data_IF_116851843920
#
_entry.id   IF_116851843920
#
_cell.length_a   1.000
_cell.length_b   1.000
_cell.length_c   1.000
_cell.angle_alpha   90.00
_cell.angle_beta   90.00
_cell.angle_gamma   90.00
#
_symmetry.space_group_name_H-M   'P 1'
#
loop_
_entity.id
_entity.type
_entity.pdbx_description
1 polymer ?
#
# COMPACT_ATOMS: atom_id res chain seq x y z
N UNK A 1 20.55 24.98 -46.71
CA UNK A 1 21.75 24.96 -47.21
C UNK A 1 22.84 25.58 -45.72
N UNK A 2 22.95 24.74 -44.35
CA UNK A 2 23.55 25.42 -42.96
C UNK A 2 25.16 25.13 -43.52
N UNK A 3 25.12 26.91 -44.03
CA UNK A 3 26.79 26.75 -43.88
C UNK A 3 27.88 26.64 -42.93
N UNK A 4 28.69 25.87 -43.40
CA UNK A 4 29.50 25.39 -41.52
C UNK A 4 30.16 26.94 -41.37
N UNK A 5 29.51 27.43 -40.50
CA UNK A 5 30.53 28.79 -39.91
C UNK A 5 31.18 28.55 -38.76
N UNK A 6 32.42 28.35 -38.64
CA UNK A 6 33.01 28.07 -38.10
C UNK A 6 33.52 28.22 -36.71
N UNK A 7 32.40 28.05 -35.92
CA UNK A 7 32.51 28.68 -34.40
C UNK A 7 32.16 27.64 -33.58
N UNK A 8 33.36 26.72 -33.05
CA UNK A 8 33.28 25.87 -31.88
C UNK A 8 33.31 26.57 -30.46
N UNK A 9 32.20 25.57 -29.94
CA UNK A 9 32.72 24.93 -28.74
C UNK A 9 31.28 23.47 -28.83
N UNK A 10 32.38 22.44 -28.72
CA UNK A 10 31.95 20.94 -28.38
C UNK A 10 30.38 20.76 -28.69
N UNK A 11 29.52 20.77 -29.43
CA UNK A 11 28.77 20.08 -30.44
C UNK A 11 29.04 19.99 -32.07
N UNK A 12 28.91 19.30 -32.79
CA UNK A 12 28.42 19.32 -33.92
C UNK A 12 27.02 19.88 -34.55
N UNK A 13 26.53 20.86 -35.39
CA UNK A 13 25.00 21.52 -35.54
C UNK A 13 24.19 20.15 -35.72
N UNK A 14 24.38 19.23 -36.93
CA UNK A 14 23.99 18.29 -36.84
C UNK A 14 23.36 16.96 -35.42
N UNK A 15 24.49 16.98 -34.36
CA UNK A 15 23.92 16.34 -33.62
C UNK A 15 23.17 17.14 -32.44
N UNK A 16 23.17 18.57 -32.49
CA UNK A 16 22.35 19.22 -31.33
C UNK A 16 20.89 19.26 -32.37
N UNK A 17 20.79 19.63 -33.82
CA UNK A 17 19.36 18.69 -34.19
C UNK A 17 18.82 17.36 -34.09
N UNK A 18 19.76 16.48 -34.00
CA UNK A 18 18.85 15.44 -32.99
C UNK A 18 18.61 15.33 -31.80
N UNK A 19 19.14 15.97 -31.09
CA UNK A 19 18.34 15.98 -29.70
C UNK A 19 17.96 17.62 -28.98
N UNK A 20 17.20 18.53 -30.50
CA UNK A 20 17.00 19.09 -30.11
C UNK A 20 15.40 19.12 -29.66
N UNK A 21 14.59 18.41 -30.14
CA UNK A 21 12.98 17.70 -30.05
C UNK A 21 13.37 17.15 -28.13
N UNK A 22 13.82 16.55 -28.04
CA UNK A 22 14.31 15.69 -26.50
C UNK A 22 14.40 17.39 -25.48
N UNK A 23 15.45 17.94 -25.85
CA UNK A 23 15.93 19.20 -25.36
C UNK A 23 14.97 19.61 -24.71
N UNK A 24 13.86 20.25 -26.22
CA UNK A 24 12.58 21.34 -26.21
C UNK A 24 11.22 20.31 -24.98
N UNK A 25 11.51 19.11 -25.23
CA UNK A 25 10.39 18.30 -23.85
C UNK A 25 11.02 17.99 -22.61
N UNK A 26 12.46 18.36 -22.83
CA UNK A 26 12.73 18.25 -21.19
C UNK A 26 13.40 16.97 -21.14
N UNK A 27 13.70 15.69 -21.69
CA UNK A 27 13.70 14.54 -22.00
C UNK A 27 15.19 14.12 -21.52
N UNK A 28 16.19 15.44 -21.83
CA UNK A 28 17.41 14.80 -21.85
C UNK A 28 18.28 14.77 -20.24
N UNK A 29 19.43 13.79 -20.57
CA UNK A 29 19.86 13.86 -19.20
C UNK A 29 20.56 15.31 -18.82
N UNK A 30 20.91 15.95 -17.77
CA UNK A 30 21.23 17.06 -17.35
C UNK A 30 22.33 17.36 -18.22
N UNK A 31 23.19 16.42 -17.97
CA UNK A 31 24.18 16.65 -18.44
C UNK A 31 24.96 17.52 -20.10
N UNK A 32 23.69 16.71 -20.92
CA UNK A 32 23.53 16.58 -21.91
C UNK A 32 22.69 18.01 -22.64
N UNK A 33 21.68 18.30 -21.53
CA UNK A 33 20.79 19.56 -21.60
C UNK A 33 22.30 20.84 -21.67
N UNK A 34 22.96 20.91 -20.83
CA UNK A 34 23.58 22.02 -20.21
C UNK A 34 24.78 22.16 -21.84
N UNK A 35 25.20 21.11 -22.38
CA UNK A 35 26.03 20.69 -23.70
C UNK A 35 25.57 21.38 -24.97
N UNK A 36 23.82 21.33 -25.50
CA UNK A 36 22.76 21.89 -25.74
C UNK A 36 22.43 23.23 -25.99
N UNK A 37 22.08 24.00 -24.38
CA UNK A 37 22.05 25.08 -24.18
C UNK A 37 23.51 25.83 -24.57
N UNK A 38 24.50 25.72 -24.04
CA UNK A 38 25.36 26.07 -24.55
C UNK A 38 25.98 26.26 -26.09
N UNK A 39 25.72 25.18 -26.76
CA UNK A 39 25.82 25.66 -28.07
C UNK A 39 24.97 26.30 -28.84
N UNK A 40 23.33 26.46 -28.13
CA UNK A 40 22.07 27.21 -28.47
C UNK A 40 22.98 29.05 -27.97
N UNK A 41 23.19 29.01 -27.19
CA UNK A 41 23.73 30.27 -26.92
C UNK A 41 24.75 30.69 -27.71
N UNK A 42 25.65 29.87 -28.33
CA UNK A 42 26.46 30.75 -29.55
C UNK A 42 26.22 30.57 -30.66
N UNK A 43 25.21 29.41 -31.14
CA UNK A 43 24.99 29.19 -32.49
C UNK A 43 23.55 29.85 -32.93
N UNK A 44 23.62 30.84 -33.65
CA UNK A 44 22.22 32.07 -34.11
C UNK A 44 21.42 31.11 -35.14
N UNK A 45 22.29 29.86 -35.98
CA UNK A 45 21.00 29.19 -37.19
C UNK A 45 20.37 27.94 -36.25
N UNK A 46 21.30 27.29 -35.22
CA UNK A 46 20.66 26.28 -34.11
C UNK A 46 19.57 27.05 -33.62
N UNK A 47 19.69 28.34 -32.86
CA UNK A 47 18.50 29.36 -32.50
C UNK A 47 17.13 29.07 -33.26
N UNK A 48 17.53 29.70 -34.25
CA UNK A 48 16.81 30.10 -34.83
C UNK A 48 15.79 29.14 -35.55
N UNK A 49 16.44 27.67 -35.80
CA UNK A 49 15.61 26.43 -35.96
C UNK A 49 14.91 25.94 -34.63
N UNK A 50 15.83 26.23 -33.00
CA UNK A 50 14.90 25.78 -32.47
C UNK A 50 13.53 26.33 -32.13
N UNK A 51 13.69 27.56 -32.33
CA UNK A 51 11.98 29.08 -32.15
C UNK A 51 11.50 28.45 -32.97
N UNK A 52 11.92 28.06 -34.29
CA UNK A 52 10.69 27.37 -35.23
C UNK A 52 9.76 26.60 -34.82
N UNK A 53 10.98 25.29 -34.14
CA UNK A 53 10.37 23.85 -33.91
C UNK A 53 9.94 24.50 -32.89
N UNK A 54 10.17 25.22 -31.84
CA UNK A 54 9.21 25.22 -30.53
C UNK A 54 7.60 25.73 -31.11
N UNK A 55 7.85 27.03 -31.83
CA UNK A 55 6.61 27.98 -32.59
C UNK A 55 5.51 26.54 -33.31
N UNK A 56 6.04 25.77 -34.22
CA UNK A 56 5.29 24.37 -34.25
C UNK A 56 4.55 23.48 -33.47
N UNK A 57 5.41 23.01 -32.56
CA UNK A 57 5.23 22.48 -31.32
C UNK A 57 3.51 23.17 -30.66
N UNK A 58 4.15 24.44 -30.58
CA UNK A 58 3.41 25.21 -29.65
C UNK A 58 1.72 25.63 -30.45
N UNK A 59 1.42 24.96 -31.42
CA UNK A 59 0.24 25.52 -32.43
C UNK A 59 -0.37 23.90 -32.08
N UNK A 60 -0.07 23.15 -31.89
CA UNK A 60 -0.15 22.09 -31.63
C UNK A 60 -0.63 21.56 -30.19
N UNK A 61 0.16 22.71 -29.25
CA UNK A 61 -0.64 22.97 -27.39
C UNK A 61 -1.97 23.58 -27.71
N UNK A 62 -2.02 24.53 -28.72
CA UNK A 62 -3.35 25.33 -28.93
C UNK A 62 -4.28 24.90 -29.06
N UNK A 63 -4.74 23.84 -29.90
CA UNK A 63 -5.56 22.76 -30.15
C UNK A 63 -5.74 21.71 -28.65
N UNK A 64 -5.19 21.57 -28.58
CA UNK A 64 -5.29 20.91 -26.90
C UNK A 64 -5.99 21.86 -25.76
N UNK A 65 -6.88 22.68 -25.52
CA UNK A 65 -6.97 22.54 -24.84
C UNK A 65 -8.00 21.93 -23.81
N UNK A 66 -7.54 21.54 -23.00
CA UNK A 66 -8.24 20.28 -22.64
C UNK A 66 -9.76 21.21 -21.49
N UNK A 67 -10.37 20.28 -21.95
CA UNK A 67 -11.97 21.36 -20.95
C UNK A 67 -11.46 20.74 -19.71
N UNK A 68 -11.15 21.73 -18.62
CA UNK A 68 -10.93 21.94 -17.51
C UNK A 68 -11.90 21.53 -16.54
N UNK A 69 -11.97 20.44 -15.91
CA UNK A 69 -12.94 20.25 -15.37
C UNK A 69 -13.03 21.53 -14.23
N UNK A 70 -14.36 22.17 -14.20
CA UNK A 70 -14.76 23.33 -13.23
C UNK A 70 -13.98 22.90 -11.93
N UNK A 71 -14.17 21.44 -11.35
CA UNK A 71 -13.64 21.00 -9.91
C UNK A 71 -12.43 20.51 -9.54
N UNK A 72 -11.62 20.93 -10.74
CA UNK A 72 -10.08 20.54 -10.97
C UNK A 72 -9.68 21.21 -9.73
N UNK A 73 -9.88 22.47 -10.03
CA UNK A 73 -8.75 23.36 -9.26
C UNK A 73 -9.29 23.71 -7.68
N UNK A 74 -10.72 23.42 -7.45
CA UNK A 74 -10.95 22.75 -5.66
C UNK A 74 -10.74 22.18 -5.47
N UNK A 75 -10.04 21.01 -5.94
CA UNK A 75 -9.73 19.72 -5.61
C UNK A 75 -8.50 20.05 -5.49
N UNK A 76 -7.78 20.22 -6.19
CA UNK A 76 -5.99 20.77 -6.16
C UNK A 76 -5.57 21.63 -5.18
N UNK A 77 -6.42 23.01 -4.93
CA UNK A 77 -6.37 23.42 -3.83
C UNK A 77 -6.85 22.82 -2.49
N UNK A 78 -7.62 22.09 -2.32
CA UNK A 78 -7.97 21.57 -1.18
C UNK A 78 -6.47 20.29 -0.82
N UNK A 79 -6.10 19.78 -1.53
CA UNK A 79 -5.15 18.93 -1.63
C UNK A 79 -3.51 19.69 -1.08
N UNK A 80 -3.49 21.11 -1.27
CA UNK A 80 -2.46 21.41 -1.15
C UNK A 80 -2.51 21.96 0.18
N UNK A 81 -3.79 22.77 0.55
CA UNK A 81 -4.20 23.54 1.90
C UNK A 81 -4.26 22.05 3.06
N UNK A 82 -4.83 21.15 2.55
CA UNK A 82 -4.50 19.84 3.74
C UNK A 82 -3.25 19.09 3.36
N UNK A 83 -2.70 19.30 2.59
CA UNK A 83 -0.67 18.96 3.00
C UNK A 83 0.38 19.91 3.72
N UNK A 84 -0.41 21.35 4.01
CA UNK A 84 0.09 22.01 4.62
C UNK A 84 -0.38 22.24 5.83
N UNK A 85 -1.82 21.75 5.95
CA UNK A 85 -2.77 21.53 7.47
C UNK A 85 -2.83 20.54 7.95
N UNK A 86 -2.61 19.11 7.36
CA UNK A 86 -2.48 17.85 7.45
C UNK A 86 -1.31 18.36 8.75
N UNK A 87 -1.98 17.99 10.05
CA UNK A 87 -1.11 17.40 11.33
C UNK A 87 -0.35 15.84 10.20
N UNK A 88 0.95 16.30 10.73
CA UNK A 88 1.75 15.08 10.05
C UNK A 88 1.35 13.94 10.40
N UNK A 89 0.45 12.82 9.68
CA UNK A 89 -0.38 11.89 10.44
C UNK A 89 0.73 10.98 11.24
N UNK A 90 1.48 11.07 12.07
CA UNK A 90 1.79 10.43 12.69
C UNK A 90 1.26 9.08 12.59
N UNK A 91 0.86 8.39 11.67
CA UNK A 91 0.68 6.60 11.63
C UNK A 91 1.19 5.83 12.92
N UNK A 92 0.33 6.71 13.87
CA UNK A 92 0.68 6.19 15.49
C UNK A 92 -0.53 5.98 15.90
N UNK A 93 -1.85 4.95 15.48
CA UNK A 93 -2.09 4.77 16.37
C UNK A 93 -1.97 3.86 17.60
N UNK A 94 -2.69 4.80 18.71
CA UNK A 94 -2.08 4.90 20.01
C UNK A 94 -1.73 2.92 20.13
N UNK A 95 -0.40 2.57 20.25
CA UNK A 95 -0.17 0.65 20.67
C UNK A 95 -0.87 0.65 21.85
N UNK A 96 -0.99 1.77 22.57
CA UNK A 96 -1.42 1.35 23.90
C UNK A 96 -2.98 0.90 23.53
N UNK A 97 -3.59 1.46 23.24
CA UNK A 97 -5.38 0.87 22.54
C UNK A 97 -5.48 -0.08 21.85
N UNK A 98 -4.05 -0.41 21.19
CA UNK A 98 -4.41 -2.03 20.43
C UNK A 98 -3.86 -3.18 21.24
N UNK A 99 -3.04 -2.44 22.30
CA UNK A 99 -2.55 -3.81 23.24
C UNK A 99 -3.52 -3.79 24.50
N UNK A 100 -3.96 -2.86 25.09
CA UNK A 100 -5.18 -2.68 26.35
C UNK A 100 -6.21 -3.45 26.21
N UNK A 101 -6.91 -3.49 25.04
CA UNK A 101 -8.19 -4.35 24.98
C UNK A 101 -7.93 -5.74 25.14
N UNK A 102 -6.75 -6.41 24.34
CA UNK A 102 -6.54 -7.97 24.58
C UNK A 102 -6.56 -8.18 25.91
N UNK A 103 -5.28 -7.37 26.40
CA UNK A 103 -4.34 -8.10 27.62
C UNK A 103 -5.96 -7.44 28.31
N UNK A 104 -6.51 -7.09 28.96
CA UNK A 104 -8.00 -6.79 29.82
C UNK A 104 -8.68 -8.02 29.45
N UNK A 105 -9.28 -8.87 28.63
CA UNK A 105 -9.57 -9.86 28.13
C UNK A 105 -8.80 -11.16 28.49
N UNK A 106 -7.27 -11.03 28.19
CA UNK A 106 -6.54 -12.44 28.80
C UNK A 106 -6.58 -12.31 30.53
N UNK A 107 -6.72 -11.10 30.84
CA UNK A 107 -6.61 -11.23 32.27
C UNK A 107 -7.84 -11.36 33.33
N UNK A 108 -8.93 -11.69 32.52
CA UNK A 108 -10.54 -11.64 32.87
C UNK A 108 -10.53 -13.41 32.77
N UNK A 109 -10.07 -14.06 31.44
CA UNK A 109 -9.94 -15.16 31.20
C UNK A 109 -9.03 -16.14 32.47
N UNK A 110 -7.87 -15.49 32.54
CA UNK A 110 -7.25 -16.02 33.89
C UNK A 110 -7.59 -16.01 35.39
N UNK A 111 -8.52 -14.71 35.51
CA UNK A 111 -8.86 -14.78 36.69
C UNK A 111 -10.36 -15.63 36.63
N UNK A 112 -10.83 -15.55 35.67
CA UNK A 112 -11.94 -17.02 35.81
C UNK A 112 -11.62 -18.03 36.19
N UNK A 113 -10.23 -18.79 35.29
CA UNK A 113 -9.88 -19.78 35.52
C UNK A 113 -9.53 -19.99 37.07
N UNK A 114 -8.78 -19.70 37.25
CA UNK A 114 -8.14 -19.56 38.96
C UNK A 114 -9.23 -19.44 39.84
N UNK A 115 -10.10 -18.57 39.53
CA UNK A 115 -10.89 -18.86 40.48
C UNK A 115 -12.06 -20.05 40.36
N UNK A 116 -12.67 -20.32 39.34
CA UNK A 116 -12.92 -21.67 39.10
C UNK A 116 -12.46 -23.28 39.73
N UNK A 117 -10.76 -22.70 39.25
CA UNK A 117 -10.21 -24.17 39.95
C UNK A 117 -10.15 -23.93 41.52
N UNK A 118 -10.31 -22.66 42.17
CA UNK A 118 -10.30 -22.89 43.58
C UNK A 118 -11.50 -23.20 43.98
N UNK A 119 -12.69 -22.92 42.96
CA UNK A 119 -13.99 -23.41 43.79
C UNK A 119 -14.27 -24.80 43.21
N UNK A 120 -13.77 -25.11 42.35
CA UNK A 120 -13.81 -26.55 41.75
C UNK A 120 -13.42 -27.40 42.94
N UNK A 121 -12.06 -26.97 43.17
CA UNK A 121 -11.28 -28.01 44.33
C UNK A 121 -11.65 -27.91 45.79
N UNK A 122 -12.24 -26.77 45.95
CA UNK A 122 -12.83 -26.66 47.53
C UNK A 122 -14.76 -27.97 47.30
N UNK A 123 -15.28 -27.94 46.02
CA UNK A 123 -16.46 -28.54 45.23
C UNK A 123 -16.28 -30.47 45.67
N UNK A 124 -14.99 -30.63 44.87
CA UNK A 124 -14.24 -31.76 45.01
C UNK A 124 -14.02 -32.87 46.13
N UNK A 125 -13.95 -31.83 47.19
CA UNK A 125 -13.87 -32.34 48.34
C UNK A 125 -15.06 -32.89 48.80
N UNK A 126 -16.14 -32.71 48.12
CA UNK A 126 -17.49 -32.95 48.43
C UNK A 126 -17.95 -33.92 47.86
N UNK A 127 -17.45 -33.78 46.73
CA UNK A 127 -18.08 -35.01 45.26
C UNK A 127 -17.41 -36.82 45.00
N UNK A 128 -16.37 -36.37 46.08
CA UNK A 128 -15.54 -37.69 46.11
C UNK A 128 -16.85 -38.75 46.72
N UNK A 129 -17.57 -38.24 47.88
CA UNK A 129 -18.52 -38.91 48.41
C UNK A 129 -19.57 -39.26 47.93
N UNK A 130 -19.87 -38.54 46.43
CA UNK A 130 -21.17 -39.05 45.55
C UNK A 130 -20.97 -39.79 44.09
N UNK A 131 -19.82 -39.87 44.10
CA UNK A 131 -19.47 -40.90 42.68
C UNK A 131 -19.57 -42.00 42.93
N UNK A 132 -20.23 -42.40 44.29
CA UNK A 132 -20.35 -44.03 43.99
C UNK A 132 -21.61 -44.41 43.87
N UNK A 133 -22.65 -43.88 43.69
CA UNK A 133 -24.12 -43.37 43.63
C UNK A 133 -24.54 -43.54 41.91
N UNK A 134 -23.59 -43.32 41.32
CA UNK A 134 -24.01 -43.06 39.54
C UNK A 134 -23.56 -44.77 38.89
N UNK A 135 -22.51 -45.46 39.20
CA UNK A 135 -22.01 -46.49 38.79
C UNK A 135 -23.29 -47.92 38.65
N UNK A 136 -23.97 -47.56 39.33
CA UNK A 136 -25.31 -48.38 39.00
C UNK A 136 -26.16 -48.55 38.02
N UNK A 137 -26.26 -47.59 37.75
CA UNK A 137 -26.94 -46.71 36.09
C UNK A 137 -26.65 -47.25 34.63
N UNK A 138 -25.13 -47.71 34.88
CA UNK A 138 -24.31 -48.27 33.20
C UNK A 138 -24.45 -49.22 32.64
N UNK A 139 -24.81 -50.26 33.87
CA UNK A 139 -25.06 -51.49 33.08
C UNK A 139 -26.33 -52.00 32.12
N UNK A 140 -26.94 -51.17 32.21
CA UNK A 140 -28.24 -51.31 31.61
C UNK A 140 -28.52 -50.80 30.29
N UNK A 141 -27.41 -49.96 29.80
CA UNK A 141 -27.07 -49.47 28.63
C UNK A 141 -26.70 -50.04 27.51
N UNK A 142 -26.17 -50.98 28.19
CA UNK A 142 -25.00 -51.69 27.15
C UNK A 142 -25.58 -53.30 26.80
N UNK A 143 -26.79 -52.70 25.78
CA UNK A 143 -27.32 -53.68 24.86
C UNK A 143 -26.57 -54.95 23.75
N UNK A 144 -25.45 -53.56 23.47
CA UNK A 144 -24.37 -54.17 22.62
C UNK A 144 -23.66 -55.25 23.16
N UNK A 145 -23.15 -55.75 24.18
CA UNK A 145 -22.30 -56.69 25.08
C UNK A 145 -23.80 -57.76 25.34
N UNK A 146 -25.00 -57.82 25.31
CA UNK A 146 -25.52 -58.64 26.27
C UNK A 146 -26.06 -59.83 25.15
N UNK A 147 -26.03 -59.09 23.90
CA UNK A 147 -26.49 -60.38 22.57
C UNK A 147 -25.49 -60.48 21.47
N UNK A 148 -25.07 -62.37 22.00
CA UNK A 148 -24.14 -63.37 21.64
C UNK A 148 -24.39 -63.00 20.36
N UNK A 149 -23.22 -62.25 19.42
CA UNK A 149 -22.90 -62.87 18.10
C UNK A 149 -23.51 -63.94 17.44
N UNK A 150 -23.91 -65.02 17.72
CA UNK A 150 -24.15 -66.25 17.79
C UNK A 150 -26.16 -66.43 17.21
N UNK A 151 -26.80 -65.10 17.52
CA UNK A 151 -27.80 -64.80 17.72
C UNK A 151 -28.60 -64.33 16.07
N UNK A 152 -27.86 -63.16 15.81
CA UNK A 152 -27.40 -62.77 14.69
C UNK A 152 -27.02 -63.87 12.99
N UNK A 153 -26.42 -65.10 13.81
CA UNK A 153 -26.18 -66.11 12.59
C UNK A 153 -27.27 -67.24 12.30
N UNK A 154 -28.45 -67.19 13.22
CA UNK A 154 -29.16 -68.08 13.14
C UNK A 154 -30.77 -67.42 12.06
N UNK A 155 -30.24 -66.14 12.01
CA UNK A 155 -31.63 -65.79 11.07
C UNK A 155 -31.31 -65.73 9.23
#
# INVERSE_FOLDING_TARGET
>A
MCQTNKFNAEMKCKKVHKKLIFYLEGDLPEKEAGEVAAHLAQCVDCTAFANDMKRTLGVLQIEKSPEVNPYFYTRLKARMENRETAPKQIIGYPVWKKVLQPALFSVLLLAGVYTGFKIGGMANAEQSAQAYAETELVPFLNEMESEPIETFLME
#
